data_IF_350498272346
#
_entry.id   IF_350498272346
#
_cell.length_a   1.000
_cell.length_b   1.000
_cell.length_c   1.000
_cell.angle_alpha   90.00
_cell.angle_beta   90.00
_cell.angle_gamma   90.00
#
_symmetry.space_group_name_H-M   'P 1'
#
loop_
_entity.id
_entity.type
_entity.pdbx_description
1 polymer ?
#
# COMPACT_ATOMS: atom_id res chain seq x y z
N UNK A 1 5.10 -25.95 -19.55
CA UNK A 1 3.95 -26.63 -18.92
C UNK A 1 4.02 -26.01 -17.33
N UNK A 2 5.19 -25.94 -16.65
CA UNK A 2 4.79 -25.69 -15.45
C UNK A 2 4.54 -23.40 -15.45
N UNK A 3 5.42 -23.15 -16.37
CA UNK A 3 5.35 -21.93 -16.45
C UNK A 3 3.79 -21.43 -16.66
N UNK A 4 2.95 -22.00 -17.53
CA UNK A 4 1.65 -22.18 -17.93
C UNK A 4 0.67 -22.06 -16.53
N UNK A 5 0.97 -22.90 -15.78
CA UNK A 5 0.48 -23.44 -14.46
C UNK A 5 0.36 -22.54 -12.99
N UNK A 6 2.15 -21.53 -13.35
CA UNK A 6 2.23 -20.88 -12.51
C UNK A 6 1.49 -19.52 -12.85
N UNK A 7 1.21 -19.15 -14.40
CA UNK A 7 0.44 -17.92 -14.61
C UNK A 7 -1.10 -18.19 -14.42
N UNK A 8 -1.91 -19.58 -13.99
CA UNK A 8 -2.95 -19.49 -13.41
C UNK A 8 -3.39 -19.40 -12.07
N UNK A 9 -2.23 -19.52 -11.41
CA UNK A 9 -2.59 -19.60 -9.74
C UNK A 9 -1.32 -18.03 -9.57
N UNK A 10 -1.24 -17.25 -10.25
CA UNK A 10 -0.19 -15.90 -9.72
C UNK A 10 -1.38 -14.74 -10.15
N UNK A 11 -1.73 -14.30 -8.98
CA UNK A 11 -2.56 -13.05 -9.41
C UNK A 11 -0.90 -11.62 -9.56
N UNK A 12 -1.19 -11.23 -10.78
CA UNK A 12 -0.66 -9.98 -11.13
C UNK A 12 -1.36 -8.74 -10.09
N UNK A 13 -0.44 -8.18 -9.69
CA UNK A 13 -0.91 -6.71 -8.76
C UNK A 13 -0.55 -5.33 -9.58
N UNK A 14 -1.47 -4.09 -10.08
CA UNK A 14 -0.86 -2.99 -10.14
C UNK A 14 -0.99 -2.11 -9.18
N UNK A 15 -0.37 -1.54 -8.30
CA UNK A 15 -0.94 -0.57 -7.32
C UNK A 15 -0.43 0.73 -8.37
N UNK A 16 -1.19 1.78 -8.34
CA UNK A 16 -1.53 2.76 -8.40
C UNK A 16 -1.49 3.95 -6.87
N UNK A 17 -0.14 4.77 -6.42
CA UNK A 17 -0.10 5.31 -5.58
C UNK A 17 -0.27 6.91 -5.71
N UNK A 18 -1.54 7.04 -5.76
CA UNK A 18 -1.95 8.57 -5.80
C UNK A 18 -2.01 9.35 -4.84
N UNK A 19 -2.25 10.89 -4.85
CA UNK A 19 -2.01 11.95 -3.85
C UNK A 19 -3.56 11.07 -2.84
N UNK A 20 -4.49 11.60 -3.25
CA UNK A 20 -5.73 11.30 -2.60
C UNK A 20 -6.12 9.85 -2.67
N UNK A 21 -5.94 8.73 -3.37
CA UNK A 21 -6.31 7.51 -3.41
C UNK A 21 -5.60 6.76 -3.98
N UNK A 22 -5.30 5.46 -3.51
CA UNK A 22 -4.75 4.50 -3.68
C UNK A 22 -5.28 3.45 -4.71
N UNK A 23 -5.00 2.47 -5.68
CA UNK A 23 -5.95 1.47 -6.83
C UNK A 23 -5.21 0.89 -6.61
N UNK A 24 -5.44 -0.52 -6.35
CA UNK A 24 -5.32 -1.63 -6.82
C UNK A 24 -5.83 -1.91 -7.64
N UNK A 25 -5.29 -3.04 -9.10
CA UNK A 25 -5.64 -3.87 -9.99
C UNK A 25 -5.58 -4.85 -9.90
N UNK A 26 -6.00 -5.81 -9.99
CA UNK A 26 -5.48 -7.69 -10.39
C UNK A 26 -5.97 -7.73 -11.56
N UNK A 27 -5.40 -8.78 -11.81
CA UNK A 27 -5.45 -8.58 -13.50
C UNK A 27 -6.64 -10.10 -13.22
N UNK A 28 -8.18 -9.68 -14.26
CA UNK A 28 -9.17 -10.69 -14.26
C UNK A 28 -9.75 -10.40 -13.29
N UNK A 29 -10.10 -9.32 -12.33
CA UNK A 29 -10.43 -9.03 -11.58
C UNK A 29 -11.10 -8.08 -11.84
N UNK A 30 -10.46 -6.75 -11.79
CA UNK A 30 -10.40 -5.39 -12.17
C UNK A 30 -9.76 -4.74 -11.12
N UNK A 31 -10.24 -3.81 -10.34
CA UNK A 31 -10.04 -2.98 -9.26
C UNK A 31 -10.59 -3.34 -8.16
N UNK A 32 -9.41 -3.86 -7.36
CA UNK A 32 -10.16 -4.71 -6.28
C UNK A 32 -9.80 -4.04 -4.77
N UNK A 33 -9.12 -2.77 -5.23
CA UNK A 33 -9.23 -1.61 -3.75
C UNK A 33 -8.64 -0.42 -4.30
N UNK A 34 -9.71 0.21 -3.87
CA UNK A 34 -9.82 1.73 -3.77
C UNK A 34 -10.25 2.19 -2.42
N UNK A 35 -8.91 3.04 -2.60
CA UNK A 35 -9.20 3.53 -0.46
C UNK A 35 -8.24 4.68 -0.43
N UNK A 36 -8.67 5.29 0.35
CA UNK A 36 -8.11 7.42 0.12
C UNK A 36 -6.51 6.85 0.92
N UNK A 37 -5.43 7.34 0.70
CA UNK A 37 -4.26 7.82 1.05
C UNK A 37 -4.13 7.98 1.85
N UNK A 38 -4.64 7.68 3.38
CA UNK A 38 -4.66 8.14 4.34
C UNK A 38 -4.08 7.14 5.31
N UNK A 39 -3.55 7.67 6.39
CA UNK A 39 -3.02 6.49 7.55
C UNK A 39 -2.85 7.31 8.84
N UNK A 40 -3.57 6.47 9.81
CA UNK A 40 -3.86 7.15 11.16
C UNK A 40 -2.70 6.51 12.26
N UNK A 41 -2.22 7.33 12.76
CA UNK A 41 -1.07 7.00 13.62
C UNK A 41 -0.98 7.38 14.87
N UNK A 42 -0.54 6.37 15.81
CA UNK A 42 -1.09 6.47 17.09
C UNK A 42 1.15 6.48 17.80
N UNK A 43 1.03 7.57 18.35
CA UNK A 43 2.38 7.98 19.01
C UNK A 43 2.11 7.43 20.48
N UNK A 44 3.32 6.62 20.93
CA UNK A 44 3.59 6.06 22.07
C UNK A 44 4.82 6.44 22.36
N UNK A 45 5.26 7.74 23.00
CA UNK A 45 6.41 8.05 23.00
C UNK A 45 7.16 7.94 21.95
N UNK A 46 8.63 7.13 22.08
CA UNK A 46 9.32 7.12 20.73
C UNK A 46 8.64 6.49 19.76
N UNK A 47 7.86 5.26 20.18
CA UNK A 47 7.05 4.32 19.34
C UNK A 47 5.61 5.02 18.55
N UNK A 48 6.15 4.33 17.14
CA UNK A 48 4.35 4.75 16.40
C UNK A 48 3.91 3.40 15.95
N UNK A 49 2.60 3.19 15.90
CA UNK A 49 2.30 2.35 15.71
C UNK A 49 0.90 2.66 14.69
N UNK A 50 0.72 2.12 13.73
CA UNK A 50 -0.40 2.61 12.75
C UNK A 50 -1.95 1.58 13.49
N UNK A 51 -3.00 2.64 13.33
CA UNK A 51 -4.51 2.57 13.66
C UNK A 51 -5.57 2.29 13.38
N UNK A 52 -5.46 2.96 11.66
CA UNK A 52 -6.28 2.94 10.63
C UNK A 52 -6.02 3.15 9.51
N UNK A 53 -6.10 2.82 8.52
CA UNK A 53 -5.20 2.86 6.59
C UNK A 53 -6.75 3.24 6.09
N UNK A 54 -6.53 4.25 5.04
CA UNK A 54 -7.53 4.07 4.42
C UNK A 54 -8.89 4.99 4.40
N UNK A 55 -9.94 4.37 4.02
CA UNK A 55 -11.44 5.16 4.08
C UNK A 55 -11.54 5.47 6.12
N UNK A 56 -10.93 4.26 6.90
CA UNK A 56 -10.79 4.46 8.01
C UNK A 56 -10.24 5.76 8.99
N UNK A 57 -8.98 5.74 8.10
CA UNK A 57 -7.98 6.62 8.59
C UNK A 57 -8.45 7.96 8.58
N UNK A 58 -9.32 7.84 7.00
CA UNK A 58 -9.92 9.34 6.85
C UNK A 58 -11.03 10.03 7.08
N UNK A 59 -12.11 8.75 7.90
CA UNK A 59 -13.37 9.24 8.58
C UNK A 59 -12.19 9.93 9.76
N UNK A 60 -11.47 9.86 10.64
CA UNK A 60 -10.63 10.31 11.72
C UNK A 60 -9.68 11.38 11.57
N UNK A 61 -9.60 11.67 9.87
CA UNK A 61 -8.98 13.26 9.95
C UNK A 61 -10.44 14.81 10.62
N UNK A 62 -8.93 15.25 11.52
CA UNK A 62 -9.68 16.40 12.04
C UNK A 62 -10.50 16.16 13.57
N UNK A 63 -10.70 14.60 13.52
CA UNK A 63 -11.58 14.06 14.79
C UNK A 63 -10.40 12.94 15.51
N UNK A 64 -9.15 13.14 15.45
CA UNK A 64 -8.34 12.37 16.36
C UNK A 64 -8.14 12.52 17.87
N UNK A 65 -7.97 11.97 18.95
CA UNK A 65 -7.36 12.00 20.05
C UNK A 65 -6.24 12.40 20.10
N UNK A 66 -5.51 13.30 21.16
CA UNK A 66 -4.59 13.30 21.34
C UNK A 66 -3.19 12.91 21.02
N UNK A 67 -3.35 11.63 20.93
CA UNK A 67 -1.98 10.92 20.70
C UNK A 67 -2.23 10.42 19.36
N UNK A 68 -3.30 10.41 18.40
CA UNK A 68 -3.55 9.87 16.90
C UNK A 68 -3.44 10.80 15.75
N UNK A 69 -2.89 10.62 14.75
CA UNK A 69 -2.67 11.50 13.41
C UNK A 69 -2.91 11.02 12.53
N UNK A 70 -3.80 11.94 11.65
CA UNK A 70 -4.07 10.94 10.31
C UNK A 70 -3.12 11.67 9.40
N UNK A 71 -2.68 11.04 8.91
CA UNK A 71 -1.81 11.40 7.78
C UNK A 71 -1.83 10.97 6.37
N UNK A 72 -1.08 12.12 5.36
CA UNK A 72 -1.46 11.93 3.95
C UNK A 72 0.05 11.75 3.45
N UNK A 73 0.43 10.24 3.33
CA UNK A 73 1.58 10.05 2.76
C UNK A 73 2.03 10.43 1.57
N UNK A 74 1.05 11.10 0.73
CA UNK A 74 1.43 11.49 -0.53
C UNK A 74 0.95 12.61 -0.59
N UNK A 75 1.39 13.61 -1.39
CA UNK A 75 1.38 15.08 -1.22
C UNK A 75 1.91 16.16 -2.67
N UNK A 76 0.94 16.25 -3.57
CA UNK A 76 1.13 16.73 -4.81
C UNK A 76 1.87 15.88 -5.89
N UNK A 77 1.84 14.76 -5.57
CA UNK A 77 2.18 14.02 -6.47
C UNK A 77 3.83 13.00 -5.81
N UNK A 78 4.19 13.55 -4.87
CA UNK A 78 5.22 13.46 -4.38
C UNK A 78 4.93 12.64 -3.03
N UNK A 79 6.46 11.69 -2.58
CA UNK A 79 5.79 11.11 -0.97
C UNK A 79 6.27 12.22 -0.59
N UNK A 80 5.64 12.71 0.55
CA UNK A 80 5.86 13.25 1.69
C UNK A 80 6.22 12.97 2.82
N UNK A 81 5.98 11.64 3.14
CA UNK A 81 6.48 10.89 4.30
C UNK A 81 6.85 9.32 3.63
N UNK A 82 7.89 8.86 3.54
CA UNK A 82 8.49 7.40 2.95
C UNK A 82 7.82 6.38 4.41
N UNK A 83 8.02 6.56 5.25
CA UNK A 83 8.18 5.46 6.35
C UNK A 83 6.41 5.56 6.53
N UNK A 84 5.73 6.33 6.46
CA UNK A 84 4.36 5.67 6.51
C UNK A 84 3.69 5.76 5.25
N UNK A 85 3.88 6.23 4.60
CA UNK A 85 3.30 4.99 2.64
C UNK A 85 4.32 4.27 3.03
N UNK A 86 5.50 3.43 3.52
CA UNK A 86 5.62 2.35 3.26
C UNK A 86 4.64 0.85 3.83
N UNK A 87 4.23 1.98 5.47
CA UNK A 87 3.10 0.73 5.98
C UNK A 87 1.99 0.90 5.33
N UNK A 88 1.67 1.98 4.73
CA UNK A 88 0.32 2.05 3.90
C UNK A 88 0.12 0.96 2.86
N UNK A 89 1.50 0.71 2.07
CA UNK A 89 1.75 -0.01 1.05
C UNK A 89 1.59 -1.36 1.27
N UNK A 90 2.32 -1.32 2.76
CA UNK A 90 2.62 -3.27 3.01
C UNK A 90 0.65 -3.50 3.34
N UNK A 91 -0.06 -2.61 4.45
CA UNK A 91 -1.82 -2.57 4.53
C UNK A 91 -2.10 -3.26 3.63
N UNK A 92 -2.32 -2.07 2.62
CA UNK A 92 -3.31 -2.36 1.29
C UNK A 92 -2.67 -3.82 0.23
N UNK A 93 -1.21 -4.47 0.32
CA UNK A 93 -0.99 -5.68 -0.48
C UNK A 93 -1.24 -6.33 0.40
N UNK A 94 -1.25 -6.71 1.89
CA UNK A 94 -1.97 -7.34 2.61
C UNK A 94 -3.34 -8.17 2.74
N UNK A 95 -4.05 -6.63 2.44
CA UNK A 95 -5.30 -6.76 2.94
C UNK A 95 -6.00 -7.47 1.56
N UNK A 96 -5.20 -6.97 0.43
CA UNK A 96 -5.56 -7.67 -1.18
C UNK A 96 -5.75 -9.26 -0.84
N UNK A 97 -3.90 -9.74 -0.50
CA UNK A 97 -3.49 -11.31 -0.22
C UNK A 97 -4.34 -11.75 0.76
N UNK A 98 -4.93 -11.61 1.85
CA UNK A 98 -6.19 -12.30 2.75
C UNK A 98 -6.69 -12.83 1.86
N UNK A 99 -7.40 -11.95 0.83
CA UNK A 99 -8.55 -12.49 0.21
C UNK A 99 -8.33 -13.87 -0.98
N UNK A 100 -7.31 -14.26 -0.35
CA UNK A 100 -6.42 -15.25 -1.83
C UNK A 100 -6.30 -16.36 -1.12
N UNK A 101 -7.03 -16.82 -0.49
CA UNK A 101 -6.65 -17.97 0.55
C UNK A 101 -5.15 -19.25 -0.08
N UNK A 102 -5.17 -19.64 -1.17
CA UNK A 102 -4.36 -20.25 -1.74
C UNK A 102 -3.75 -20.16 -2.99
N UNK A 103 -3.32 -18.87 -3.19
CA UNK A 103 -2.53 -18.17 -4.23
C UNK A 103 -0.78 -17.75 -3.81
N UNK A 104 -0.26 -18.55 -4.97
CA UNK A 104 1.43 -17.83 -4.49
C UNK A 104 1.65 -16.78 -4.58
N UNK A 105 2.37 -16.24 -4.03
CA UNK A 105 3.05 -14.50 -4.48
C UNK A 105 2.72 -14.02 -5.34
N UNK A 106 2.26 -12.89 -5.31
CA UNK A 106 1.91 -12.07 -6.47
C UNK A 106 3.25 -11.19 -7.18
N UNK A 107 2.94 -11.23 -8.26
CA UNK A 107 4.39 -10.03 -8.75
C UNK A 107 3.46 -8.92 -8.66
N UNK A 108 4.32 -7.93 -8.50
CA UNK A 108 3.36 -6.16 -8.26
C UNK A 108 4.26 -5.45 -9.59
N UNK A 109 3.40 -5.07 -9.85
CA UNK A 109 3.95 -3.43 -10.35
C UNK A 109 3.66 -2.32 -10.13
N UNK A 110 4.27 -1.09 -9.24
CA UNK A 110 3.76 -0.21 -8.63
C UNK A 110 4.19 1.15 -9.63
N UNK A 111 2.97 2.07 -9.88
CA UNK A 111 3.61 3.55 -10.41
C UNK A 111 3.65 4.04 -9.38
N UNK A 112 4.94 5.06 -9.32
CA UNK A 112 5.02 5.82 -8.36
C UNK A 112 5.23 7.24 -8.62
N UNK A 113 5.18 8.04 -8.37
CA UNK A 113 5.52 9.30 -8.88
C UNK A 113 6.40 9.86 -9.44
N UNK A 114 6.62 10.72 -10.71
CA UNK A 114 7.57 11.05 -11.35
C UNK A 114 8.83 11.39 -10.61
N UNK A 115 8.82 12.04 -9.79
CA UNK A 115 9.32 13.34 -8.98
C UNK A 115 10.26 12.30 -7.70
N UNK A 116 9.90 10.57 -7.70
CA UNK A 116 10.69 9.70 -6.88
C UNK A 116 11.98 9.74 -7.10
N UNK A 117 12.81 9.57 -5.92
CA UNK A 117 13.86 9.13 -5.75
C UNK A 117 14.30 7.99 -6.71
N UNK A 118 15.78 7.33 -6.65
CA UNK A 118 15.89 6.37 -6.93
C UNK A 118 15.86 5.09 -5.62
N UNK A 119 16.26 6.18 -4.34
CA UNK A 119 16.19 5.19 -2.89
C UNK A 119 14.47 5.26 -2.27
N UNK A 120 14.25 6.22 -2.99
CA UNK A 120 12.55 5.91 -2.69
C UNK A 120 11.98 4.92 -3.18
N UNK A 121 12.48 4.78 -4.17
CA UNK A 121 11.50 3.76 -5.46
C UNK A 121 12.22 2.51 -5.40
N UNK A 122 13.34 2.21 -4.52
CA UNK A 122 14.03 1.10 -4.48
C UNK A 122 13.66 0.41 -3.07
N UNK A 123 12.99 1.58 -1.77
CA UNK A 123 12.88 1.12 -0.89
C UNK A 123 10.88 0.98 -1.16
N UNK A 124 10.47 1.21 -1.85
CA UNK A 124 8.87 0.84 -2.35
C UNK A 124 8.79 -0.75 -2.67
N UNK A 125 9.96 -0.79 -3.38
CA UNK A 125 10.30 -2.15 -3.97
C UNK A 125 10.16 -3.25 -3.01
N UNK A 126 11.32 -2.73 -2.02
CA UNK A 126 11.86 -3.58 -0.73
C UNK A 126 10.46 -3.79 0.24
N UNK A 127 9.27 -2.78 0.42
CA UNK A 127 8.24 -2.60 1.27
C UNK A 127 7.54 -4.05 0.52
N UNK A 128 7.10 -3.88 -0.74
CA UNK A 128 6.37 -4.60 -1.53
C UNK A 128 7.11 -6.24 -1.50
N UNK A 129 8.07 -6.09 -1.47
CA UNK A 129 8.71 -7.59 -1.51
C UNK A 129 8.36 -8.14 0.02
N UNK A 130 8.85 -7.12 1.36
CA UNK A 130 8.49 -7.53 2.51
C UNK A 130 7.02 -7.80 2.92
N UNK A 131 6.21 -7.21 1.79
CA UNK A 131 4.30 -7.54 2.44
C UNK A 131 4.01 -8.63 1.50
N UNK A 132 5.07 -9.64 0.95
CA UNK A 132 4.34 -10.90 -0.15
C UNK A 132 4.37 -11.26 -1.35
N UNK A 133 5.24 -9.95 -2.00
CA UNK A 133 5.64 -9.93 -3.39
C UNK A 133 6.18 -10.57 -3.31
N UNK A 134 6.46 -11.46 -4.68
CA UNK A 134 7.32 -12.06 -5.42
C UNK A 134 8.64 -11.53 -6.63
N UNK A 135 8.04 -10.34 -6.92
CA UNK A 135 8.89 -9.49 -7.90
C UNK A 135 8.18 -7.97 -7.82
#
# INVERSE_FOLDING_TARGET
MFKKLRGMFSSDLSIDLGTANTLIYVRERGIVLNEPSVVAIRSHGSQKSVVAVGTEAKRMLGRTPGNIAAIRPMKDGVIADFSVCEKMLQYFINKVHENSFLQPSPRVLICVPCKSTQVERRAIRESALGAGARE
#
